data_IF_517704696240
#
_entry.id   IF_517704696240
#
_cell.length_a   1.000
_cell.length_b   1.000
_cell.length_c   1.000
_cell.angle_alpha   90.00
_cell.angle_beta   90.00
_cell.angle_gamma   90.00
#
_symmetry.space_group_name_H-M   'P 1'
#
loop_
_entity.id
_entity.type
_entity.pdbx_description
1 polymer ?
#
# COMPACT_ATOMS: atom_id res chain seq x y z
N UNK A 1 -12.81 1.73 30.97
CA UNK A 1 -11.97 0.57 31.73
C UNK A 1 -10.41 0.92 32.07
N UNK A 2 -9.96 0.82 33.32
CA UNK A 2 -8.94 1.18 33.65
C UNK A 2 -7.61 -0.04 33.15
N UNK A 3 -6.68 0.08 31.86
CA UNK A 3 -5.86 -1.14 32.11
C UNK A 3 -4.58 0.04 31.66
N UNK A 4 -3.58 -0.51 32.44
CA UNK A 4 -2.23 -0.27 32.42
C UNK A 4 -1.65 -1.15 31.51
N UNK A 5 -1.79 -2.28 31.01
CA UNK A 5 -1.26 -2.85 29.96
C UNK A 5 -2.19 -2.88 28.40
N UNK A 6 -2.51 -1.91 28.06
CA UNK A 6 -3.48 -2.09 27.21
C UNK A 6 -3.13 -3.01 25.62
N UNK A 7 -3.68 -4.07 25.42
CA UNK A 7 -3.57 -4.55 24.11
C UNK A 7 -4.19 -3.96 23.07
N UNK A 8 -3.63 -3.31 21.68
CA UNK A 8 -4.43 -2.70 20.88
C UNK A 8 -4.90 -3.80 19.87
N UNK A 9 -6.22 -3.48 19.28
CA UNK A 9 -6.15 -4.22 17.94
C UNK A 9 -5.57 -4.08 17.12
N UNK A 10 -4.97 -5.04 15.55
CA UNK A 10 -3.81 -5.34 14.62
C UNK A 10 -5.11 -4.41 13.60
N UNK A 11 -3.88 -3.65 13.06
CA UNK A 11 -4.55 -2.27 11.97
C UNK A 11 -3.23 -2.85 10.71
N UNK A 12 -4.14 -2.20 9.96
CA UNK A 12 -3.41 -2.00 8.26
C UNK A 12 -3.25 -0.93 7.84
N UNK A 13 -1.83 -1.03 7.72
CA UNK A 13 -1.83 0.71 6.93
C UNK A 13 -0.78 0.43 5.67
N UNK A 14 -0.87 1.33 4.56
CA UNK A 14 0.51 1.22 3.94
C UNK A 14 1.48 1.48 4.04
N UNK A 15 2.25 1.05 3.64
CA UNK A 15 4.19 1.05 3.54
C UNK A 15 4.44 2.77 2.81
N UNK A 16 3.28 3.18 2.24
CA UNK A 16 3.01 4.73 1.34
C UNK A 16 2.47 5.54 2.69
N UNK A 17 1.64 5.15 2.86
CA UNK A 17 0.97 5.98 3.95
C UNK A 17 1.85 6.11 5.23
N UNK A 18 2.33 5.04 5.46
CA UNK A 18 2.87 4.65 6.82
C UNK A 18 4.47 5.59 6.46
N UNK A 19 5.57 5.94 5.83
CA UNK A 19 6.30 5.87 5.42
C UNK A 19 6.74 6.90 3.63
N UNK A 20 6.35 6.80 2.93
CA UNK A 20 6.21 6.77 1.57
C UNK A 20 7.02 5.83 1.08
N UNK A 21 7.26 4.78 1.49
CA UNK A 21 8.01 3.52 0.60
C UNK A 21 9.85 4.31 1.52
N UNK A 22 10.17 5.02 2.19
CA UNK A 22 11.45 4.70 2.69
C UNK A 22 11.58 4.53 3.83
N UNK A 23 12.01 2.96 4.09
CA UNK A 23 12.01 2.37 5.27
C UNK A 23 12.97 2.67 6.53
N UNK A 24 13.93 3.77 6.18
CA UNK A 24 14.29 4.27 6.71
C UNK A 24 14.28 5.88 7.32
N UNK A 25 12.91 6.14 6.86
CA UNK A 25 12.10 7.36 7.34
C UNK A 25 11.67 7.31 8.80
N UNK A 26 12.45 8.18 9.90
CA UNK A 26 11.96 8.50 11.37
C UNK A 26 10.46 8.52 11.44
N UNK A 27 9.75 7.61 12.06
CA UNK A 27 8.27 7.48 12.26
C UNK A 27 8.31 8.15 13.96
N UNK A 28 7.37 9.04 14.01
CA UNK A 28 6.81 8.99 15.71
C UNK A 28 5.77 8.56 16.15
N UNK A 29 5.71 7.64 16.95
CA UNK A 29 4.24 7.28 17.87
C UNK A 29 4.32 7.71 19.13
N UNK A 30 2.94 8.09 19.38
CA UNK A 30 2.64 9.12 20.52
C UNK A 30 1.30 8.26 21.31
N UNK A 31 0.98 7.92 22.20
CA UNK A 31 0.60 7.46 22.96
C UNK A 31 -0.15 8.11 23.86
N UNK A 32 -1.61 8.52 23.97
CA UNK A 32 -2.67 8.77 25.02
C UNK A 32 -3.45 8.14 25.78
N UNK A 33 -3.55 8.88 27.14
CA UNK A 33 -4.47 8.18 27.61
C UNK A 33 -6.52 8.49 27.06
N UNK A 34 -7.10 7.79 26.95
CA UNK A 34 -8.55 8.54 26.48
C UNK A 34 -9.49 8.80 27.72
N UNK A 35 -10.33 9.42 27.21
CA UNK A 35 -11.20 9.86 28.65
C UNK A 35 -11.98 10.89 27.54
N UNK A 36 -13.34 9.66 28.29
CA UNK A 36 -14.95 10.54 28.09
C UNK A 36 -15.33 11.77 28.09
N UNK A 37 -14.36 13.21 28.70
CA UNK A 37 -14.83 14.01 28.81
C UNK A 37 -14.19 14.54 27.49
N UNK A 38 -13.16 14.65 26.49
CA UNK A 38 -12.49 14.80 25.40
C UNK A 38 -11.00 15.18 26.01
N UNK A 39 -10.13 15.24 27.26
CA UNK A 39 -9.25 16.01 27.92
C UNK A 39 -8.18 14.63 28.25
N UNK A 40 -7.82 14.18 26.69
CA UNK A 40 -7.13 13.03 26.97
C UNK A 40 -6.03 13.69 27.51
N UNK A 41 -5.16 12.99 28.57
CA UNK A 41 -3.99 12.74 28.75
C UNK A 41 -2.53 12.49 28.15
N UNK A 42 -1.38 13.06 27.89
CA UNK A 42 -0.46 12.58 27.15
C UNK A 42 0.25 11.72 28.09
N UNK A 43 0.16 10.33 27.56
CA UNK A 43 1.28 9.29 28.24
C UNK A 43 2.70 9.71 27.53
N UNK A 44 2.89 9.59 26.59
CA UNK A 44 4.41 10.07 26.22
C UNK A 44 4.95 9.85 24.79
N UNK A 45 5.73 9.53 24.04
CA UNK A 45 5.91 9.15 22.97
C UNK A 45 7.88 8.55 22.46
N UNK A 46 7.69 7.74 21.18
CA UNK A 46 8.82 7.16 20.76
C UNK A 46 8.91 7.65 19.32
N UNK A 47 9.88 7.76 18.62
CA UNK A 47 10.40 7.51 17.88
C UNK A 47 11.60 6.06 16.89
N UNK A 48 10.84 5.45 16.10
CA UNK A 48 11.77 4.33 15.27
C UNK A 48 11.72 4.58 13.62
N UNK A 49 11.97 3.81 13.23
CA UNK A 49 11.88 3.28 11.66
C UNK A 49 11.04 2.15 11.18
N UNK A 50 10.88 2.18 10.11
CA UNK A 50 9.57 0.84 9.68
C UNK A 50 10.77 -0.57 9.40
N UNK A 51 11.93 -0.04 9.62
CA UNK A 51 13.18 -1.09 9.53
C UNK A 51 13.42 -1.45 10.69
N UNK A 52 13.33 -0.63 11.93
CA UNK A 52 13.45 -1.29 12.89
C UNK A 52 12.36 -1.86 14.07
N UNK A 53 11.29 -1.83 13.22
CA UNK A 53 9.69 -1.79 13.54
C UNK A 53 9.71 -3.76 13.75
N UNK A 54 10.63 -4.37 13.54
CA UNK A 54 10.66 -6.04 13.40
C UNK A 54 11.26 -6.23 14.85
N UNK A 55 10.16 -6.76 16.03
CA UNK A 55 10.40 -7.38 16.99
C UNK A 55 10.92 -6.57 18.10
N UNK A 56 10.35 -4.98 17.99
CA UNK A 56 11.02 -4.49 19.09
C UNK A 56 9.97 -3.78 19.91
N UNK A 57 10.76 -3.23 21.40
CA UNK A 57 9.74 -2.92 22.23
C UNK A 57 10.99 -1.41 22.56
N UNK A 58 9.54 -0.33 22.96
CA UNK A 58 10.32 1.02 22.84
C UNK A 58 9.95 0.96 24.19
N UNK A 59 10.91 2.04 24.92
CA UNK A 59 10.54 2.74 26.10
C UNK A 59 9.71 4.17 25.35
N UNK A 60 8.42 4.26 26.11
CA UNK A 60 7.49 5.52 25.78
C UNK A 60 8.13 6.64 26.92
N UNK A 61 8.74 7.70 26.20
CA UNK A 61 8.98 8.97 27.29
C UNK A 61 8.07 9.86 27.34
N UNK A 62 7.52 10.27 27.88
CA UNK A 62 7.13 11.70 28.26
C UNK A 62 8.25 12.83 28.57
N UNK A 63 8.29 13.66 27.78
CA UNK A 63 9.39 14.82 27.66
C UNK A 63 9.12 15.76 28.96
N UNK A 64 7.66 15.83 29.17
CA UNK A 64 7.34 16.66 30.45
C UNK A 64 7.91 16.60 31.66
N UNK A 65 7.48 14.58 31.80
CA UNK A 65 7.88 14.56 33.45
C UNK A 65 9.66 14.27 33.32
N UNK A 66 10.67 13.75 32.17
CA UNK A 66 11.61 13.89 31.70
C UNK A 66 12.36 14.94 32.23
N UNK A 67 11.79 16.38 32.39
CA UNK A 67 12.38 17.47 32.87
C UNK A 67 11.86 17.50 34.10
N UNK A 68 10.62 17.46 34.65
CA UNK A 68 10.00 17.76 35.86
C UNK A 68 10.48 16.80 37.29
N UNK A 69 10.88 15.34 36.81
CA UNK A 69 10.42 14.42 37.41
C UNK A 69 12.10 13.81 38.01
N UNK A 70 13.06 14.26 38.97
CA UNK A 70 14.43 13.73 39.26
C UNK A 70 14.41 12.38 39.04
N UNK A 71 13.82 11.23 38.73
CA UNK A 71 13.77 9.76 38.87
C UNK A 71 13.25 9.15 37.73
N UNK A 72 12.67 9.92 36.99
CA UNK A 72 11.90 9.67 35.91
C UNK A 72 12.38 8.26 34.61
N UNK A 73 11.94 7.51 34.68
CA UNK A 73 12.88 6.39 33.71
C UNK A 73 11.94 6.12 32.22
N UNK A 74 11.01 6.32 32.46
CA UNK A 74 9.68 5.62 31.43
C UNK A 74 8.50 5.70 31.91
N UNK A 75 7.26 6.17 30.67
CA UNK A 75 6.19 5.83 31.30
C UNK A 75 5.72 4.42 30.69
N UNK A 76 6.25 3.67 31.01
CA UNK A 76 5.46 1.95 30.60
C UNK A 76 6.73 2.07 28.87
N UNK A 77 5.96 0.71 28.86
CA UNK A 77 7.08 -0.27 27.19
C UNK A 77 5.94 -0.15 26.11
N UNK A 78 6.18 -0.12 25.25
CA UNK A 78 5.52 0.14 23.78
C UNK A 78 5.99 -1.53 23.29
N UNK A 79 5.22 -2.56 23.16
CA UNK A 79 5.47 -3.76 22.28
C UNK A 79 5.18 -4.17 21.02
N UNK A 80 5.78 -4.46 20.11
CA UNK A 80 4.94 -4.85 18.93
C UNK A 80 5.10 -6.00 18.84
N UNK A 81 4.17 -6.65 18.73
CA UNK A 81 3.49 -8.36 18.69
C UNK A 81 3.61 -8.72 17.73
N UNK A 82 3.26 -8.01 16.31
CA UNK A 82 3.28 -8.95 15.64
C UNK A 82 3.21 -7.93 14.04
N UNK A 83 4.32 -7.98 13.64
CA UNK A 83 4.66 -6.93 12.06
C UNK A 83 4.49 -7.54 10.95
N UNK A 84 3.67 -7.80 9.98
CA UNK A 84 3.61 -8.61 8.37
C UNK A 84 3.81 -7.58 7.06
N UNK A 85 4.56 -7.54 6.59
CA UNK A 85 4.59 -7.11 5.55
C UNK A 85 3.82 -7.52 4.25
N UNK A 86 2.78 -7.90 3.97
CA UNK A 86 1.89 -8.16 2.63
C UNK A 86 2.52 -7.34 1.37
N UNK A 87 3.72 -8.51 0.84
CA UNK A 87 4.22 -7.48 -0.96
C UNK A 87 2.81 -8.11 -1.65
N UNK A 88 3.01 -7.04 -2.55
CA UNK A 88 1.43 -7.30 -4.01
C UNK A 88 1.76 -8.74 -4.36
N UNK A 89 3.83 -8.54 -5.09
CA UNK A 89 3.88 -10.50 -5.39
C UNK A 89 3.42 -11.64 -4.47
N UNK A 90 3.06 -11.53 -2.95
CA UNK A 90 2.41 -12.30 -2.12
C UNK A 90 1.10 -12.86 -2.33
N UNK A 91 0.10 -11.57 -2.50
CA UNK A 91 -1.44 -11.97 -2.80
C UNK A 91 -1.71 -12.26 -4.31
N UNK A 92 -0.93 -12.27 -5.51
CA UNK A 92 -0.79 -12.43 -6.55
C UNK A 92 0.05 -13.79 -6.81
N UNK A 93 -0.54 -14.76 -6.80
CA UNK A 93 0.19 -16.07 -7.44
C UNK A 93 0.63 -16.65 -8.96
N UNK A 94 1.11 -15.06 -9.87
CA UNK A 94 0.64 -15.30 -11.09
C UNK A 94 -0.43 -15.91 -11.99
N UNK A 95 -1.46 -15.68 -11.00
CA UNK A 95 -2.66 -15.63 -11.74
C UNK A 95 -3.62 -14.81 -12.38
N UNK A 96 -3.09 -14.02 -13.29
CA UNK A 96 -3.95 -12.62 -13.70
C UNK A 96 -4.36 -13.56 -15.30
N UNK A 97 -5.99 -13.73 -15.20
CA UNK A 97 -6.16 -14.06 -16.84
C UNK A 97 -6.91 -12.88 -17.50
N UNK A 98 -5.90 -12.50 -19.13
CA UNK A 98 -6.41 -11.48 -19.64
C UNK A 98 -7.07 -11.95 -20.83
N UNK A 99 -8.23 -10.85 -20.62
CA UNK A 99 -9.24 -10.85 -21.66
C UNK A 99 -9.15 -9.68 -22.42
N UNK A 100 -9.36 -9.86 -24.04
CA UNK A 100 -9.60 -8.70 -24.56
C UNK A 100 -10.44 -8.44 -25.58
N UNK A 101 -11.44 -7.93 -25.21
CA UNK A 101 -12.63 -7.74 -26.13
C UNK A 101 -12.59 -6.67 -27.28
N UNK A 102 -12.49 -6.42 -28.53
CA UNK A 102 -12.45 -5.55 -29.76
C UNK A 102 -13.80 -5.25 -30.24
N UNK A 103 -14.03 -4.01 -30.42
CA UNK A 103 -15.26 -2.98 -31.18
C UNK A 103 -15.22 -3.51 -32.40
N UNK A 104 -16.33 -3.97 -32.49
CA UNK A 104 -16.73 -4.52 -34.31
C UNK A 104 -17.76 -4.08 -34.50
N UNK A 105 -18.37 -2.50 -33.80
CA UNK A 105 -19.31 -1.88 -34.43
C UNK A 105 -19.28 -0.95 -35.39
N UNK A 106 -20.36 -0.91 -35.91
CA UNK A 106 -20.27 0.07 -37.52
C UNK A 106 -19.94 1.70 -37.44
N UNK A 107 -20.03 1.88 -36.40
CA UNK A 107 -18.95 3.50 -35.92
C UNK A 107 -17.81 3.35 -36.41
N UNK A 108 -17.34 2.03 -36.10
CA UNK A 108 -15.82 2.06 -36.47
C UNK A 108 -15.39 2.50 -38.28
N UNK A 109 -16.13 2.33 -38.88
CA UNK A 109 -16.23 3.02 -40.52
C UNK A 109 -15.64 1.31 -41.14
N UNK A 110 -15.60 1.24 -42.28
CA UNK A 110 -15.33 0.19 -43.41
C UNK A 110 -13.75 0.14 -43.24
N UNK A 111 -13.12 -0.94 -42.60
CA UNK A 111 -11.64 -1.30 -42.87
C UNK A 111 -11.32 -1.31 -43.46
N UNK A 112 -11.61 -1.27 -44.58
CA UNK A 112 -11.18 -0.95 -46.19
C UNK A 112 -10.44 0.80 -46.40
N UNK A 113 -11.63 1.57 -45.76
CA UNK A 113 -11.27 2.86 -45.61
C UNK A 113 -10.79 3.88 -45.03
N UNK A 114 -9.48 4.71 -44.92
CA UNK A 114 -8.12 4.98 -44.48
C UNK A 114 -8.59 6.22 -42.91
N UNK A 115 -9.64 6.22 -43.03
CA UNK A 115 -10.94 6.94 -41.88
C UNK A 115 -10.96 6.12 -40.56
N UNK A 116 -10.98 4.85 -41.51
CA UNK A 116 -12.22 3.66 -40.37
C UNK A 116 -10.66 3.29 -39.32
N UNK A 117 -11.29 3.29 -37.91
CA UNK A 117 -10.71 2.87 -36.36
C UNK A 117 -9.90 1.70 -36.94
N UNK A 118 -10.46 0.81 -37.40
CA UNK A 118 -9.93 -0.84 -37.89
C UNK A 118 -8.80 -1.11 -39.49
N UNK A 119 -8.55 0.47 -40.12
CA UNK A 119 -7.96 0.59 -41.12
C UNK A 119 -6.51 -0.03 -40.43
N UNK A 120 -6.21 -0.97 -41.33
CA UNK A 120 -4.61 -1.74 -41.49
C UNK A 120 -3.53 -1.07 -42.26
N UNK A 121 -3.00 0.37 -41.76
CA UNK A 121 -2.08 1.11 -42.40
C UNK A 121 -0.48 -0.11 -42.35
N UNK A 122 0.19 -0.09 -44.04
CA UNK A 122 1.43 -0.64 -43.80
C UNK A 122 2.29 -0.22 -43.13
N UNK A 123 2.37 0.57 -42.64
CA UNK A 123 3.46 1.40 -42.01
C UNK A 123 3.22 2.19 -40.55
N UNK A 124 1.74 1.63 -39.76
CA UNK A 124 1.70 2.60 -38.52
C UNK A 124 0.18 2.09 -38.51
N UNK A 125 0.75 1.77 -37.06
CA UNK A 125 -0.52 0.79 -36.55
C UNK A 125 -2.15 1.71 -35.99
N UNK A 126 -3.00 1.14 -36.00
CA UNK A 126 -4.38 1.57 -35.61
C UNK A 126 -4.49 2.23 -33.96
N UNK A 127 -4.95 2.96 -33.73
CA UNK A 127 -5.41 2.34 -32.15
C UNK A 127 -5.66 1.74 -31.78
N UNK A 128 -6.49 0.57 -32.01
CA UNK A 128 -6.89 -1.08 -31.57
C UNK A 128 -4.99 -1.78 -31.31
N UNK A 129 -4.56 -1.94 -32.40
CA UNK A 129 -3.46 -2.42 -32.37
C UNK A 129 -2.08 -1.74 -31.39
N UNK A 130 -2.49 -0.19 -30.79
CA UNK A 130 -1.77 0.05 -29.97
C UNK A 130 -1.90 -0.36 -28.75
N UNK A 131 -3.20 -0.05 -28.35
CA UNK A 131 -3.74 -0.52 -26.81
C UNK A 131 -3.52 -1.89 -26.88
N UNK A 132 -3.43 -2.82 -27.99
CA UNK A 132 -3.36 -3.88 -28.03
C UNK A 132 -2.03 -4.52 -27.66
N UNK A 133 -0.93 -4.07 -27.90
CA UNK A 133 0.68 -4.31 -28.07
C UNK A 133 0.84 -3.58 -26.75
N UNK A 134 0.57 -2.14 -26.33
CA UNK A 134 0.75 -1.80 -25.05
C UNK A 134 0.30 -2.66 -23.85
N UNK A 135 -0.78 -2.68 -23.77
CA UNK A 135 -1.74 -3.48 -22.59
C UNK A 135 -0.96 -5.29 -22.82
N UNK A 136 -0.56 -5.60 -24.32
CA UNK A 136 -0.15 -7.43 -23.84
C UNK A 136 1.27 -6.82 -23.49
N UNK A 137 2.15 -6.29 -23.59
CA UNK A 137 3.23 -5.93 -23.41
C UNK A 137 3.87 -6.24 -21.93
N UNK A 138 2.46 -5.72 -20.93
CA UNK A 138 2.57 -5.50 -19.68
C UNK A 138 2.23 -7.06 -18.51
N UNK A 139 0.79 -7.06 -19.34
CA UNK A 139 -0.37 -8.50 -19.10
C UNK A 139 0.37 -10.20 -19.18
N UNK A 140 1.17 -10.15 -20.35
CA UNK A 140 1.61 -11.00 -20.85
C UNK A 140 2.51 -11.91 -19.89
N UNK A 141 3.58 -11.23 -19.08
CA UNK A 141 4.12 -11.49 -17.97
C UNK A 141 3.36 -11.75 -16.68
N UNK A 142 2.32 -11.83 -16.46
CA UNK A 142 1.14 -12.60 -15.84
C UNK A 142 0.41 -13.54 -15.74
N UNK A 143 0.21 -13.73 -17.46
CA UNK A 143 -0.64 -14.80 -17.63
C UNK A 143 -0.05 -16.27 -17.94
N UNK A 144 -0.36 -17.03 -16.92
CA UNK A 144 0.35 -18.15 -16.90
C UNK A 144 0.59 -18.77 -18.68
N UNK A 145 -1.17 -18.96 -18.86
CA UNK A 145 -1.18 -19.67 -20.12
C UNK A 145 -1.09 -18.65 -21.07
N UNK A 146 -0.77 -17.39 -21.54
CA UNK A 146 -0.22 -16.59 -22.32
C UNK A 146 -1.31 -16.54 -23.39
N UNK A 147 -2.88 -16.91 -23.08
CA UNK A 147 -4.07 -16.90 -23.95
C UNK A 147 -4.81 -15.66 -23.93
N UNK A 148 -4.46 -14.99 -24.70
CA UNK A 148 -5.45 -13.56 -24.85
C UNK A 148 -6.54 -14.38 -25.08
N UNK A 149 -7.81 -14.27 -24.72
CA UNK A 149 -9.48 -14.65 -24.71
C UNK A 149 -9.79 -13.26 -26.00
N UNK A 150 -10.39 -13.44 -27.20
CA UNK A 150 -10.74 -12.33 -28.03
C UNK A 150 -12.00 -12.53 -28.21
N UNK A 151 -12.64 -11.54 -27.96
CA UNK A 151 -13.89 -11.36 -28.11
C UNK A 151 -14.52 -10.00 -29.23
#
# INVERSE_FOLDING_TARGET
MNNLNPAWKAFKVSVNSLCSGDQDRRLKSIVWDWDSNGKHDFIGEFSSTFKEMRGIQWECINPKYKVKKKNYKNSGMVILNLCKVLLFKQCFNNECESIVAIDFTASNGDPRNSCSLHYIHPYQPNEYLKALVAVGEICQDYDRLKIIMLF
#
